data_IF_644569343251
#
_entry.id   IF_644569343251
#
_cell.length_a   1.000
_cell.length_b   1.000
_cell.length_c   1.000
_cell.angle_alpha   90.00
_cell.angle_beta   90.00
_cell.angle_gamma   90.00
#
_symmetry.space_group_name_H-M   'P 1'
#
loop_
_entity.id
_entity.type
_entity.pdbx_description
1 polymer ?
#
# COMPACT_ATOMS: atom_id res chain seq x y z
N UNK A 1 29.75 9.06 1.19
CA UNK A 1 28.70 9.54 -0.19
C UNK A 1 27.22 8.17 -0.17
N UNK A 2 28.11 7.18 -0.02
CA UNK A 2 26.69 6.01 0.05
C UNK A 2 26.13 6.25 1.61
N UNK A 3 27.07 6.89 2.56
CA UNK A 3 26.12 6.02 3.87
C UNK A 3 25.27 7.74 3.65
N UNK A 4 25.46 8.73 3.16
CA UNK A 4 24.64 10.18 3.28
C UNK A 4 23.02 9.46 2.26
N UNK A 5 22.91 8.38 1.34
CA UNK A 5 22.11 8.02 0.21
C UNK A 5 21.66 6.82 1.15
N UNK A 6 21.99 6.25 2.00
CA UNK A 6 21.28 5.34 2.74
C UNK A 6 20.68 5.95 4.34
N UNK A 7 21.21 6.55 5.12
CA UNK A 7 20.98 7.27 5.93
C UNK A 7 19.90 8.27 6.77
N UNK A 8 20.46 9.12 5.04
CA UNK A 8 19.41 10.46 5.13
C UNK A 8 18.46 10.27 3.92
N UNK A 9 18.80 9.29 3.31
CA UNK A 9 17.19 8.60 1.96
C UNK A 9 17.06 9.95 1.19
N UNK A 10 18.71 11.00 0.94
CA UNK A 10 18.73 12.04 -0.24
C UNK A 10 18.98 11.58 -1.23
N UNK A 11 18.53 11.33 -2.68
CA UNK A 11 19.00 11.02 -3.70
C UNK A 11 20.25 12.07 -4.04
N UNK A 12 21.30 11.18 -4.67
CA UNK A 12 22.59 11.72 -5.14
C UNK A 12 22.72 11.58 -6.45
N UNK A 13 22.58 13.19 -7.39
CA UNK A 13 22.93 12.99 -8.35
C UNK A 13 24.67 12.58 -8.81
N UNK A 14 25.18 11.77 -10.02
CA UNK A 14 26.46 11.61 -10.38
C UNK A 14 26.12 11.92 -11.86
N UNK A 15 27.12 12.55 -11.96
CA UNK A 15 27.16 13.07 -13.78
C UNK A 15 28.92 12.11 -13.71
N UNK A 16 29.00 11.94 -15.41
CA UNK A 16 30.39 11.29 -15.79
C UNK A 16 30.45 12.59 -17.04
N UNK A 17 31.29 13.28 -17.06
CA UNK A 17 32.16 13.73 -18.23
C UNK A 17 31.53 13.69 -19.38
N UNK A 18 30.65 14.07 -20.09
CA UNK A 18 30.26 13.92 -21.57
C UNK A 18 29.12 12.66 -21.47
N UNK A 19 29.05 12.32 -20.11
CA UNK A 19 27.31 11.21 -20.33
C UNK A 19 25.96 12.09 -19.44
N UNK A 20 25.09 10.71 -19.96
CA UNK A 20 23.66 11.36 -19.28
C UNK A 20 24.26 11.17 -17.70
N UNK A 21 23.45 12.00 -16.75
CA UNK A 21 23.69 11.73 -15.42
C UNK A 21 22.81 10.87 -15.15
N UNK A 22 23.35 10.26 -13.47
CA UNK A 22 22.30 8.54 -13.06
C UNK A 22 22.00 9.65 -11.69
N UNK A 23 20.44 9.16 -11.17
CA UNK A 23 20.60 9.35 -9.55
C UNK A 23 20.60 8.07 -8.87
N UNK A 24 21.68 7.83 -7.54
CA UNK A 24 22.16 7.39 -6.20
C UNK A 24 21.02 7.34 -5.47
N UNK A 25 20.19 6.25 -5.40
CA UNK A 25 19.13 5.99 -3.92
C UNK A 25 19.95 4.52 -3.48
N UNK A 26 19.11 4.78 -1.99
CA UNK A 26 19.19 3.37 -1.00
C UNK A 26 17.99 2.26 -2.09
N UNK A 27 18.13 0.81 -1.85
CA UNK A 27 17.61 0.10 -2.56
C UNK A 27 16.28 -0.11 -1.81
N UNK A 28 16.07 0.94 -0.68
CA UNK A 28 14.52 0.74 0.26
C UNK A 28 14.18 1.79 -0.43
N UNK A 29 14.54 2.50 -0.48
CA UNK A 29 13.64 4.22 -1.08
C UNK A 29 13.48 3.90 -2.41
N UNK A 30 13.99 3.09 -3.38
CA UNK A 30 13.98 2.54 -4.75
C UNK A 30 12.37 1.77 -4.53
N UNK A 31 12.45 0.87 -3.57
CA UNK A 31 11.61 -0.10 -3.82
C UNK A 31 10.30 0.37 -2.92
N UNK A 32 10.53 1.55 -2.07
CA UNK A 32 9.05 2.71 -1.51
C UNK A 32 8.43 3.34 -2.72
N UNK A 33 9.49 3.82 -3.51
CA UNK A 33 8.79 4.69 -4.85
C UNK A 33 8.70 3.91 -5.64
N UNK A 34 9.19 2.44 -6.14
CA UNK A 34 8.35 1.55 -6.99
C UNK A 34 7.23 1.17 -6.53
N UNK A 35 7.02 1.21 -6.03
CA UNK A 35 5.45 0.22 -5.08
C UNK A 35 4.22 1.42 -5.17
N UNK A 36 5.18 2.91 -4.33
CA UNK A 36 4.22 3.97 -4.47
C UNK A 36 3.78 4.20 -6.34
N UNK A 37 4.33 4.60 -6.93
CA UNK A 37 3.92 4.71 -8.49
C UNK A 37 3.51 3.64 -9.00
N UNK A 38 3.53 2.04 -8.69
CA UNK A 38 2.83 1.31 -8.94
C UNK A 38 0.99 1.05 -7.91
N UNK A 39 1.16 1.81 -7.30
CA UNK A 39 -0.12 2.21 -6.55
C UNK A 39 -0.73 3.40 -7.61
N UNK A 40 -0.38 4.13 -7.73
CA UNK A 40 -0.53 5.08 -8.36
C UNK A 40 -1.08 5.50 -9.82
N UNK A 41 -0.47 4.77 -10.37
CA UNK A 41 -0.41 4.67 -11.82
C UNK A 41 -1.69 2.99 -11.97
N UNK A 42 -2.25 2.57 -11.41
CA UNK A 42 -3.23 1.63 -10.70
C UNK A 42 -4.45 2.68 -10.58
N UNK A 43 -5.62 2.47 -11.43
CA UNK A 43 -6.64 3.61 -11.61
C UNK A 43 -7.40 3.23 -10.04
N UNK A 44 -8.02 1.88 -10.35
CA UNK A 44 -8.72 0.87 -9.53
C UNK A 44 -8.17 1.41 -7.76
N UNK A 45 -6.87 1.36 -7.63
CA UNK A 45 -6.20 1.86 -6.25
C UNK A 45 -6.38 2.83 -6.09
N UNK A 46 -6.14 4.15 -6.84
CA UNK A 46 -5.78 5.26 -6.64
C UNK A 46 -7.40 5.62 -6.05
N UNK A 47 -8.68 5.39 -7.08
CA UNK A 47 -10.14 5.90 -6.89
C UNK A 47 -10.80 5.88 -5.55
N UNK A 48 -9.94 4.22 -5.37
CA UNK A 48 -10.17 3.79 -3.90
C UNK A 48 -9.81 4.14 -2.93
N UNK A 49 -8.54 4.45 -2.89
CA UNK A 49 -7.61 5.33 -1.58
C UNK A 49 -8.43 6.87 -1.60
N UNK A 50 -8.40 7.56 -3.02
CA UNK A 50 -8.85 9.05 -3.04
C UNK A 50 -10.57 8.96 -1.93
N UNK A 51 -11.29 8.19 -2.24
CA UNK A 51 -12.60 7.84 -1.57
C UNK A 51 -12.71 7.46 -0.31
N UNK A 52 -11.55 6.40 0.38
CA UNK A 52 -11.71 5.89 1.49
C UNK A 52 -10.55 7.36 2.32
N UNK A 53 -9.65 7.78 2.02
CA UNK A 53 -9.49 9.19 2.53
C UNK A 53 -10.53 10.53 3.10
N UNK A 54 -11.50 11.02 2.25
CA UNK A 54 -12.48 11.35 2.22
C UNK A 54 -13.55 10.94 3.01
N UNK A 55 -13.73 9.93 3.22
CA UNK A 55 -15.01 8.82 3.92
C UNK A 55 -14.01 8.69 5.55
N UNK A 56 -12.41 8.72 5.36
CA UNK A 56 -12.27 8.02 7.19
C UNK A 56 -11.94 9.80 7.44
N UNK A 57 -11.78 10.54 6.92
CA UNK A 57 -11.44 12.31 7.38
C UNK A 57 -12.90 12.68 8.11
N UNK A 58 -13.94 12.29 7.54
CA UNK A 58 -15.33 12.81 7.93
C UNK A 58 -15.47 12.13 8.78
N UNK A 59 -15.37 10.97 9.34
CA UNK A 59 -15.96 10.27 10.26
C UNK A 59 -14.87 9.98 11.50
N UNK A 60 -13.81 10.79 12.06
CA UNK A 60 -12.31 10.42 13.10
C UNK A 60 -12.77 10.93 14.39
N UNK A 61 -14.58 11.14 14.06
CA UNK A 61 -15.21 11.22 15.85
C UNK A 61 -16.26 10.43 16.44
N UNK A 62 -15.82 8.78 15.51
CA UNK A 62 -16.38 7.96 15.67
C UNK A 62 -15.85 6.67 15.98
N UNK A 63 -15.18 6.26 17.05
CA UNK A 63 -14.40 5.08 17.71
C UNK A 63 -15.41 3.65 17.49
N UNK A 64 -15.31 2.82 16.50
CA UNK A 64 -15.93 2.10 16.04
C UNK A 64 -15.35 0.72 16.97
N UNK A 65 -16.30 -0.16 17.58
CA UNK A 65 -15.63 -1.79 18.38
C UNK A 65 -15.91 -2.86 17.77
N UNK A 66 -14.74 -3.81 18.17
CA UNK A 66 -14.59 -5.32 18.15
C UNK A 66 -14.50 -5.34 16.64
N UNK A 67 -13.24 -6.36 16.24
CA UNK A 67 -12.90 -7.52 15.99
C UNK A 67 -12.87 -7.78 14.29
N UNK A 68 -13.32 -6.85 13.35
CA UNK A 68 -13.24 -7.28 12.02
C UNK A 68 -12.49 -5.98 11.61
N UNK A 69 -12.38 -5.99 10.32
CA UNK A 69 -11.35 -5.14 9.69
C UNK A 69 -12.31 -3.68 10.26
N UNK A 70 -12.11 -2.64 11.14
CA UNK A 70 -12.70 -1.91 11.73
C UNK A 70 -13.84 -0.53 10.51
N UNK A 71 -12.94 -0.46 9.54
CA UNK A 71 -13.55 -0.04 8.52
C UNK A 71 -12.95 -0.49 6.57
N UNK A 72 -13.65 -1.08 6.68
CA UNK A 72 -13.41 -0.67 4.43
C UNK A 72 -14.35 -0.30 4.48
N UNK A 73 -13.74 1.41 3.86
CA UNK A 73 -14.46 2.10 3.58
C UNK A 73 -14.71 2.43 1.76
N UNK A 74 -15.90 3.03 1.85
CA UNK A 74 -16.67 3.04 0.13
C UNK A 74 -16.50 1.72 -0.58
N UNK A 75 -15.93 1.76 -1.40
CA UNK A 75 -15.72 0.96 -2.80
C UNK A 75 -15.13 -0.37 -1.88
N UNK A 76 -13.93 -0.23 -1.77
CA UNK A 76 -13.14 -1.32 -1.20
C UNK A 76 -14.20 -2.58 -0.60
N UNK A 77 -15.15 -2.24 -0.45
CA UNK A 77 -16.06 -3.25 -0.23
C UNK A 77 -16.88 -4.06 -0.69
N UNK A 78 -16.98 -3.32 -2.10
CA UNK A 78 -17.72 -3.77 -2.51
C UNK A 78 -16.29 -4.50 -3.54
N UNK A 79 -15.22 -4.58 -3.93
CA UNK A 79 -14.21 -5.08 -4.17
C UNK A 79 -13.60 -5.89 -3.45
N UNK A 80 -13.90 -6.22 -2.35
CA UNK A 80 -13.50 -7.49 -1.03
C UNK A 80 -14.55 -8.10 -1.54
N UNK A 81 -16.30 -8.23 -1.62
CA UNK A 81 -16.95 -8.93 -1.41
C UNK A 81 -17.26 -9.40 -3.55
N UNK A 82 -16.54 -8.80 -4.15
CA UNK A 82 -16.43 -9.32 -5.36
C UNK A 82 -15.07 -10.22 -5.62
N UNK A 83 -14.46 -10.39 -5.17
CA UNK A 83 -13.08 -11.04 -4.98
C UNK A 83 -13.60 -12.26 -4.44
N UNK A 84 -14.06 -12.21 -3.32
CA UNK A 84 -14.60 -13.41 -2.67
C UNK A 84 -15.65 -14.17 -3.52
N UNK A 85 -16.39 -13.76 -4.39
CA UNK A 85 -17.62 -14.45 -5.12
C UNK A 85 -16.17 -14.95 -6.59
N UNK A 86 -15.78 -14.31 -7.51
CA UNK A 86 -14.83 -14.25 -8.39
C UNK A 86 -13.24 -15.44 -8.27
N UNK A 87 -12.91 -15.29 -6.90
CA UNK A 87 -11.64 -16.04 -7.02
C UNK A 87 -11.11 -16.73 -5.30
N UNK A 88 -11.87 -17.36 -5.59
CA UNK A 88 -11.60 -17.78 -3.56
C UNK A 88 -10.10 -17.99 -3.27
N UNK A 89 -9.81 -18.75 -3.99
CA UNK A 89 -7.99 -18.83 -4.04
C UNK A 89 -7.44 -17.53 -3.51
N UNK A 90 -7.29 -16.60 -4.26
CA UNK A 90 -6.99 -15.49 -4.31
C UNK A 90 -7.63 -14.79 -2.79
N UNK A 91 -8.61 -14.44 -2.43
CA UNK A 91 -9.39 -14.09 -1.29
C UNK A 91 -8.82 -14.83 0.18
N UNK A 92 -8.91 -16.58 0.01
CA UNK A 92 -8.45 -16.62 0.97
C UNK A 92 -6.37 -16.17 1.34
N UNK A 93 -5.64 -15.96 0.36
CA UNK A 93 -4.67 -15.18 0.69
C UNK A 93 -4.96 -13.60 1.47
N UNK A 94 -5.87 -12.96 1.15
CA UNK A 94 -6.10 -12.17 1.63
C UNK A 94 -5.90 -11.97 2.78
N UNK A 95 -7.41 -12.81 3.15
CA UNK A 95 -7.86 -13.46 4.69
C UNK A 95 -6.63 -13.80 5.47
N UNK A 96 -5.55 -14.51 4.53
CA UNK A 96 -4.07 -14.72 5.47
C UNK A 96 -3.47 -13.37 6.13
N UNK A 97 -3.37 -13.09 4.92
CA UNK A 97 -2.27 -11.85 5.43
C UNK A 97 -3.10 -10.54 6.26
N UNK A 98 -4.40 -10.60 6.32
CA UNK A 98 -5.01 -9.62 7.30
C UNK A 98 -5.00 -10.47 8.58
N UNK A 99 -4.92 -11.80 8.80
CA UNK A 99 -4.86 -12.31 10.05
C UNK A 99 -3.22 -12.04 10.92
N UNK A 100 -2.55 -12.17 9.60
CA UNK A 100 -1.01 -11.64 9.98
C UNK A 100 -1.16 -10.81 10.34
N UNK A 101 -1.01 -9.46 9.90
CA UNK A 101 -1.43 -8.04 10.36
C UNK A 101 -1.76 -7.89 11.32
N UNK A 102 -3.40 -8.53 11.68
CA UNK A 102 -3.98 -8.42 12.70
C UNK A 102 -3.57 -9.07 14.46
N UNK A 103 -2.60 -10.18 14.39
CA UNK A 103 -1.60 -11.22 15.10
C UNK A 103 -0.29 -10.47 15.67
N UNK A 104 0.63 -9.75 14.24
CA UNK A 104 1.82 -9.51 14.27
C UNK A 104 2.02 -7.80 13.90
N UNK A 105 2.95 -7.24 13.73
CA UNK A 105 3.56 -5.50 13.36
C UNK A 105 2.91 -5.83 11.98
N UNK A 106 1.85 -5.26 11.70
CA UNK A 106 1.88 -4.77 10.09
C UNK A 106 2.77 -4.51 9.46
N UNK A 107 3.74 -3.58 9.97
CA UNK A 107 4.85 -3.32 9.05
C UNK A 107 5.29 -4.22 8.32
N UNK A 108 6.00 -5.50 9.24
CA UNK A 108 6.43 -6.69 9.01
C UNK A 108 5.88 -7.57 8.19
N UNK A 109 6.40 -9.01 7.51
CA UNK A 109 5.96 -10.12 7.48
C UNK A 109 5.79 -10.33 5.41
N UNK A 110 4.83 -11.64 5.24
CA UNK A 110 4.87 -12.06 3.96
C UNK A 110 4.58 -10.50 3.31
N UNK A 111 4.75 -10.95 1.83
CA UNK A 111 4.14 -10.19 0.71
C UNK A 111 4.55 -8.82 0.87
N UNK A 112 5.63 -8.33 1.35
CA UNK A 112 6.72 -7.52 1.29
C UNK A 112 5.99 -6.12 1.07
N UNK A 113 5.49 -5.84 2.70
CA UNK A 113 5.57 -4.30 2.93
C UNK A 113 5.94 -3.48 3.00
N UNK A 114 5.51 -2.38 2.56
CA UNK A 114 6.18 -1.35 1.88
C UNK A 114 5.65 0.45 2.33
N UNK A 115 6.05 1.03 3.30
CA UNK A 115 4.96 2.25 3.40
C UNK A 115 5.53 2.71 1.97
N UNK A 116 4.48 4.13 1.77
CA UNK A 116 4.04 4.44 0.89
C UNK A 116 4.65 6.05 0.80
N UNK A 117 4.71 6.64 -0.56
CA UNK A 117 5.46 7.67 0.03
C UNK A 117 4.53 9.03 -0.92
N UNK A 118 4.66 10.36 -0.98
CA UNK A 118 4.12 11.10 -1.63
C UNK A 118 2.52 11.44 -0.96
N UNK A 119 1.78 11.96 -1.60
CA UNK A 119 0.39 11.80 -1.39
C UNK A 119 -0.53 10.38 -1.07
N UNK A 120 0.41 9.24 -1.12
CA UNK A 120 -0.33 8.29 -0.16
C UNK A 120 0.78 8.19 1.16
N UNK A 121 1.70 9.01 1.48
CA UNK A 121 2.05 9.39 2.97
C UNK A 121 1.11 8.78 3.89
N UNK A 122 2.09 7.47 4.96
CA UNK A 122 1.10 7.54 5.94
C UNK A 122 0.53 5.79 5.98
N UNK A 123 0.27 5.83 4.63
CA UNK A 123 -0.28 4.44 3.81
C UNK A 123 0.39 3.45 3.21
N UNK A 124 0.13 2.41 3.63
CA UNK A 124 1.06 0.98 3.27
C UNK A 124 0.62 -0.09 2.05
N UNK A 125 1.35 -0.71 1.27
CA UNK A 125 1.11 -1.42 0.39
C UNK A 125 1.48 -2.86 0.92
N UNK A 126 0.67 -4.21 0.51
CA UNK A 126 1.57 -5.02 0.66
C UNK A 126 0.62 -6.15 -0.06
N UNK A 127 1.68 -6.92 -1.04
CA UNK A 127 1.41 -7.66 -1.81
C UNK A 127 0.47 -9.21 -1.27
N UNK A 128 -0.49 -9.15 -2.03
CA UNK A 128 -1.29 -10.86 -1.76
C UNK A 128 -0.99 -11.75 -2.93
N UNK A 129 -0.80 -11.43 -4.23
CA UNK A 129 -0.15 -11.92 -5.56
C UNK A 129 0.45 -11.09 -6.23
N UNK A 130 0.64 -11.40 -7.16
CA UNK A 130 1.93 -11.00 -8.05
C UNK A 130 1.41 -9.44 -8.47
N UNK A 131 -0.24 -8.99 -8.77
CA UNK A 131 -0.41 -8.19 -9.36
C UNK A 131 -1.82 -7.55 -8.66
N UNK A 132 -1.86 -8.26 -7.12
CA UNK A 132 -3.09 -7.59 -5.95
C UNK A 132 -2.03 -7.00 -4.89
N UNK A 133 -2.89 -6.05 -4.26
CA UNK A 133 -1.93 -4.94 -2.96
C UNK A 133 -3.13 -5.11 -2.40
N UNK A 134 -3.13 -4.96 -1.42
CA UNK A 134 -3.87 -4.59 0.12
C UNK A 134 -3.12 -3.08 0.19
N UNK A 135 -4.19 -1.78 0.53
CA UNK A 135 -3.51 -0.99 0.76
C UNK A 135 -3.92 -0.43 1.99
N UNK A 136 -3.44 -0.01 3.55
CA UNK A 136 -3.23 -0.36 4.60
C UNK A 136 -3.05 0.85 5.47
N UNK A 137 -3.48 1.36 6.46
CA UNK A 137 -2.46 2.26 7.56
C UNK A 137 -2.95 1.47 8.82
N UNK A 138 -2.63 1.91 10.05
CA UNK A 138 -2.38 1.06 11.01
C UNK A 138 -2.33 2.19 12.23
N UNK A 139 -2.64 2.06 13.82
CA UNK A 139 -2.18 2.12 15.31
C UNK A 139 -2.35 1.32 15.95
N UNK A 140 -2.20 1.37 17.23
CA UNK A 140 -1.96 0.72 18.38
C UNK A 140 -3.86 -0.16 18.33
N UNK A 141 -4.46 0.45 17.90
CA UNK A 141 -5.84 -0.06 18.06
C UNK A 141 -6.38 -1.00 17.08
N UNK A 142 -6.08 -0.76 15.61
CA UNK A 142 -6.54 -1.28 14.74
C UNK A 142 -5.38 -0.94 13.95
N UNK A 143 -6.49 -1.88 12.18
CA UNK A 143 -6.09 -1.55 10.62
C UNK A 143 -6.97 -1.69 10.50
N UNK A 144 -6.11 -0.51 9.42
CA UNK A 144 -7.61 0.11 8.25
C UNK A 144 -7.32 -0.10 6.65
N UNK A 145 -8.40 -0.38 6.09
CA UNK A 145 -8.17 -0.79 4.82
C UNK A 145 -8.58 0.21 3.69
N UNK A 146 -8.03 0.71 2.88
CA UNK A 146 -7.98 2.05 2.49
C UNK A 146 -8.26 1.16 0.64
N UNK A 147 -7.81 0.47 0.37
CA UNK A 147 -8.25 0.04 -1.64
C UNK A 147 -7.43 -1.72 -1.40
N UNK A 148 -8.11 -2.28 -2.25
CA UNK A 148 -7.83 -4.08 -2.31
C UNK A 148 -8.00 -4.20 -3.70
N UNK A 149 -6.72 -4.69 -4.48
CA UNK A 149 -7.16 -5.06 -5.95
C UNK A 149 -5.92 -4.87 -6.42
N UNK A 150 -5.98 -4.44 -8.14
CA UNK A 150 -4.56 -4.10 -8.54
C UNK A 150 -4.87 -5.06 -10.23
N UNK A 151 -4.98 -6.19 -10.28
CA UNK A 151 -4.75 -7.18 -11.21
C UNK A 151 -6.17 -6.52 -12.28
N UNK A 152 -6.56 -5.27 -12.68
CA UNK A 152 -7.39 -4.70 -13.72
C UNK A 152 -7.28 -3.69 -14.43
N UNK A 153 -6.02 -2.68 -14.62
CA UNK A 153 -5.92 -1.64 -15.28
C UNK A 153 -4.63 -1.71 -16.02
N UNK A 154 -3.94 -3.06 -16.29
CA UNK A 154 -2.66 -3.21 -17.23
C UNK A 154 -2.65 -2.45 -18.38
N UNK A 155 -4.06 -2.95 -19.04
CA UNK A 155 -3.91 -2.51 -20.41
C UNK A 155 -5.29 -2.10 -20.77
N UNK A 156 -5.55 -0.45 -21.23
CA UNK A 156 -6.40 0.09 -21.77
C UNK A 156 -5.90 1.39 -22.59
#
# INVERSE_FOLDING_TARGET
MLDKVNDDSVPVQITRRGNKGAIVMSIEDYDQLTETLYVLQNKSLSEQIEQSIKTHEARADHKASQQTINEITGNTWQEHENLRKSNRALQAKLCKLIKEMLHDNPAVGTGKPEPLKHQCQGLWSRRFSAGDRVIYRFDDDAVYLFAIGGHHDQFK
#
